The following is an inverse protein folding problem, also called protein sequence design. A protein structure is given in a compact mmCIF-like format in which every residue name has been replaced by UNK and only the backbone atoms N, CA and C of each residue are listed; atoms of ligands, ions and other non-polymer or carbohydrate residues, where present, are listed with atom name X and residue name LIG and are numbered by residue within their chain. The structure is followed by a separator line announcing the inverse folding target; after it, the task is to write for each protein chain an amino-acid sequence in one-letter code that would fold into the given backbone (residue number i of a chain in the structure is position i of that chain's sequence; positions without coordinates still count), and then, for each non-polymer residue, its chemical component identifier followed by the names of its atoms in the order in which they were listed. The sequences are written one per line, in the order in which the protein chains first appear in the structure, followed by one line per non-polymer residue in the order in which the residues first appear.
data_IF_906239249784
#
_entry.id   IF_906239249784
#
_cell.length_a   1.000
_cell.length_b   1.000
_cell.length_c   1.000
_cell.angle_alpha   90.00
_cell.angle_beta   90.00
_cell.angle_gamma   90.00
#
_symmetry.space_group_name_H-M   'P 1'
#
loop_
_entity.id
_entity.type
_entity.pdbx_description
1 polymer ?
#
# COMPACT_ATOMS: atom_id res chain seq x y z
N UNK A 1 -34.21 31.56 -8.21
CA UNK A 1 -34.68 31.30 -9.76
C UNK A 1 -35.68 30.46 -9.89
N UNK A 2 -36.60 30.40 -10.53
CA UNK A 2 -37.47 29.75 -11.30
C UNK A 2 -37.52 28.13 -11.43
N UNK A 3 -38.06 27.38 -10.79
CA UNK A 3 -37.84 26.30 -10.81
C UNK A 3 -38.36 25.43 -12.79
N UNK A 4 -37.03 25.69 -13.68
CA UNK A 4 -37.82 25.01 -14.89
C UNK A 4 -38.08 23.49 -14.96
N UNK A 5 -39.53 23.43 -15.47
CA UNK A 5 -39.80 22.27 -15.31
C UNK A 5 -39.21 21.39 -16.50
N UNK A 6 -38.88 20.05 -16.28
CA UNK A 6 -38.24 19.30 -17.32
C UNK A 6 -39.36 18.68 -17.73
N UNK A 7 -39.53 18.83 -19.51
CA UNK A 7 -40.15 18.39 -20.32
C UNK A 7 -39.70 16.76 -20.65
N UNK A 8 -40.59 16.41 -20.45
CA UNK A 8 -39.76 14.50 -21.12
C UNK A 8 -41.02 14.51 -22.10
N UNK A 9 -40.18 13.75 -23.61
CA UNK A 9 -41.08 13.49 -24.71
C UNK A 9 -42.11 11.95 -23.96
N UNK A 10 -43.08 12.25 -24.97
CA UNK A 10 -44.19 11.24 -24.56
C UNK A 10 -43.44 9.93 -24.92
N UNK A 11 -43.56 9.05 -24.22
CA UNK A 11 -42.91 7.55 -24.11
C UNK A 11 -41.89 7.21 -23.14
N UNK A 12 -41.12 8.43 -22.63
CA UNK A 12 -39.81 8.29 -21.79
C UNK A 12 -40.52 8.01 -19.86
N UNK A 13 -39.84 6.76 -19.68
CA UNK A 13 -40.41 6.41 -18.37
C UNK A 13 -39.59 8.02 -17.49
N UNK A 14 -40.86 8.04 -16.68
CA UNK A 14 -41.05 9.21 -15.58
C UNK A 14 -38.87 9.24 -14.76
N UNK A 15 -38.66 10.21 -15.36
CA UNK A 15 -37.54 10.99 -13.99
C UNK A 15 -37.22 9.85 -12.45
N UNK A 16 -36.47 9.21 -11.97
CA UNK A 16 -36.93 8.89 -11.19
C UNK A 16 -36.27 9.90 -10.13
N UNK A 17 -36.48 10.54 -9.17
CA UNK A 17 -35.99 11.83 -8.13
C UNK A 17 -35.15 10.79 -7.24
N UNK A 18 -33.94 11.19 -6.94
CA UNK A 18 -32.80 10.39 -5.77
C UNK A 18 -32.99 11.24 -4.69
N UNK A 19 -33.63 10.40 -3.52
CA UNK A 19 -33.69 11.11 -2.39
C UNK A 19 -32.76 10.27 -1.51
N UNK A 20 -32.49 10.87 -0.19
CA UNK A 20 -31.48 10.71 0.43
C UNK A 20 -32.16 10.78 2.16
N UNK A 21 -31.97 9.93 3.42
CA UNK A 21 -32.49 10.49 4.49
C UNK A 21 -31.73 11.52 5.22
N UNK A 22 -32.19 12.76 6.38
CA UNK A 22 -31.80 13.61 6.29
C UNK A 22 -30.95 12.73 8.19
N UNK A 23 -30.64 13.65 9.05
CA UNK A 23 -30.53 12.72 10.73
C UNK A 23 -31.97 12.62 10.98
N UNK A 24 -32.94 13.18 10.48
CA UNK A 24 -34.08 13.30 11.03
C UNK A 24 -34.91 12.37 10.20
N UNK A 25 -34.32 11.61 9.89
CA UNK A 25 -34.62 10.17 8.99
C UNK A 25 -36.18 10.93 7.36
N UNK A 26 -35.69 12.12 7.18
CA UNK A 26 -36.53 12.81 6.56
C UNK A 26 -36.38 12.55 5.22
N UNK A 27 -37.20 12.28 3.80
CA UNK A 27 -36.53 11.89 2.59
C UNK A 27 -35.91 13.62 2.25
N UNK A 28 -34.81 13.76 1.57
CA UNK A 28 -34.56 14.48 0.95
C UNK A 28 -34.20 14.64 -0.44
N UNK A 29 -34.77 15.19 -1.17
CA UNK A 29 -34.32 15.29 -2.63
C UNK A 29 -33.60 16.05 -3.01
N UNK A 30 -32.37 15.25 -4.04
CA UNK A 30 -30.90 15.17 -3.97
C UNK A 30 -31.23 16.90 -5.39
N UNK A 31 -30.94 17.78 -4.72
CA UNK A 31 -30.73 19.28 -5.51
C UNK A 31 -29.23 19.91 -5.42
N UNK A 32 -28.94 20.70 -5.93
CA UNK A 32 -27.55 21.73 -6.01
C UNK A 32 -27.94 22.63 -4.55
N UNK A 33 -28.78 22.44 -3.82
CA UNK A 33 -28.78 22.65 -2.67
C UNK A 33 -28.92 22.32 -1.71
N UNK A 34 -29.03 20.90 -2.28
CA UNK A 34 -28.88 19.62 -1.21
C UNK A 34 -28.46 18.58 -1.80
N UNK A 35 -27.35 18.35 -1.95
CA UNK A 35 -26.34 17.60 -2.97
C UNK A 35 -26.22 15.92 -1.95
N UNK A 36 -26.17 15.07 -2.66
CA UNK A 36 -26.21 13.15 -1.85
C UNK A 36 -24.89 13.71 -1.17
N UNK A 37 -25.04 13.41 0.53
CA UNK A 37 -24.08 13.05 1.39
C UNK A 37 -23.29 12.36 1.09
N UNK A 38 -22.05 11.96 0.49
CA UNK A 38 -21.12 10.75 -0.32
C UNK A 38 -20.22 10.97 1.00
N UNK A 39 -20.01 9.89 1.84
CA UNK A 39 -18.76 9.94 2.68
C UNK A 39 -17.79 9.11 2.04
N UNK A 40 -17.00 9.47 1.02
CA UNK A 40 -15.81 8.77 0.69
C UNK A 40 -15.04 8.26 2.34
N UNK A 41 -15.37 7.27 2.16
CA UNK A 41 -14.47 6.40 3.18
C UNK A 41 -12.63 6.64 2.83
N UNK A 42 -12.31 7.43 3.20
CA UNK A 42 -10.93 7.70 2.43
C UNK A 42 -10.11 6.14 2.59
N UNK A 43 -9.21 6.10 1.56
CA UNK A 43 -8.45 5.37 2.05
C UNK A 43 -7.58 5.36 3.35
N UNK A 44 -7.09 4.16 3.85
CA UNK A 44 -6.11 4.50 5.33
C UNK A 44 -5.34 5.62 4.65
N UNK A 45 -5.40 6.57 4.46
CA UNK A 45 -4.51 8.08 4.43
C UNK A 45 -3.82 8.60 5.78
N UNK A 46 -3.71 8.28 6.70
CA UNK A 46 -3.52 8.61 7.64
C UNK A 46 -2.45 7.94 8.59
N UNK A 47 -2.23 6.70 8.21
CA UNK A 47 -0.99 6.03 9.08
C UNK A 47 0.14 6.92 8.89
N UNK A 48 1.15 7.27 9.60
CA UNK A 48 2.56 7.29 9.33
C UNK A 48 3.03 5.94 9.11
N UNK A 49 4.10 6.21 7.91
CA UNK A 49 5.02 4.97 7.42
C UNK A 49 5.40 4.71 8.86
N UNK A 50 5.69 4.01 9.40
CA UNK A 50 6.91 3.17 9.71
C UNK A 50 8.56 4.01 9.44
N UNK A 51 9.01 3.73 10.56
CA UNK A 51 10.28 4.24 10.75
C UNK A 51 10.89 3.27 9.59
N UNK A 52 12.17 3.95 8.67
CA UNK A 52 13.03 3.07 7.43
C UNK A 52 13.49 2.00 8.12
N UNK A 53 14.01 0.72 7.59
CA UNK A 53 14.84 -0.51 7.96
C UNK A 53 15.95 0.06 6.93
N UNK A 54 17.26 0.91 7.88
CA UNK A 54 18.31 1.18 7.18
C UNK A 54 19.54 0.53 8.04
N UNK A 55 20.70 0.97 7.27
CA UNK A 55 22.21 0.09 8.10
C UNK A 55 23.11 -0.35 7.15
N UNK A 56 23.89 -0.68 6.94
CA UNK A 56 25.11 -1.34 6.67
C UNK A 56 25.38 -2.65 6.98
N UNK A 57 25.58 -3.46 6.23
CA UNK A 57 26.20 -5.46 6.39
C UNK A 57 27.47 -5.20 6.00
N UNK A 58 28.81 -5.42 6.77
CA UNK A 58 29.53 -5.68 5.88
C UNK A 58 29.71 -7.77 6.12
N UNK A 59 29.00 -7.95 7.03
CA UNK A 59 28.73 -9.37 6.94
C UNK A 59 26.97 -10.28 7.15
N UNK A 60 27.58 -11.07 6.89
CA UNK A 60 25.76 -11.94 6.65
C UNK A 60 25.14 -11.78 8.08
N UNK A 61 23.83 -11.46 7.77
CA UNK A 61 22.96 -11.01 8.53
C UNK A 61 21.67 -10.83 8.04
N UNK A 62 20.29 -11.11 8.97
CA UNK A 62 18.88 -10.93 8.75
C UNK A 62 18.83 -9.60 9.54
N UNK A 63 18.29 -8.80 9.23
CA UNK A 63 17.77 -7.88 9.53
C UNK A 63 16.36 -7.38 9.21
N UNK A 64 15.44 -7.15 10.60
CA UNK A 64 14.44 -6.79 10.89
C UNK A 64 13.50 -7.06 12.37
N UNK A 65 12.32 -6.87 12.43
CA UNK A 65 11.33 -6.39 11.56
C UNK A 65 11.11 -5.23 10.94
N UNK A 66 10.31 -5.37 9.61
CA UNK A 66 9.71 -4.26 8.70
C UNK A 66 8.31 -4.32 9.24
N UNK A 67 7.77 -3.58 9.68
CA UNK A 67 5.94 -3.53 9.65
C UNK A 67 5.28 -3.07 8.91
N UNK A 68 5.37 -3.08 7.44
CA UNK A 68 4.20 -1.61 6.30
C UNK A 68 3.05 -1.76 6.98
N UNK A 69 2.75 -0.44 6.24
CA UNK A 69 1.42 -0.27 6.40
C UNK A 69 0.85 -0.09 5.38
N UNK A 70 -0.60 -1.57 5.08
CA UNK A 70 -1.41 -1.99 4.22
C UNK A 70 -1.25 -1.32 2.89
N UNK A 71 -1.41 -1.67 1.61
CA UNK A 71 -1.58 -0.29 0.41
C UNK A 71 -0.94 0.44 0.38
N UNK A 72 0.57 0.65 0.69
CA UNK A 72 1.15 0.82 0.51
C UNK A 72 2.46 0.48 0.07
N UNK A 73 3.35 0.95 -1.84
CA UNK A 73 4.72 0.44 -1.49
C UNK A 73 5.62 0.31 -0.67
N UNK A 74 6.13 -0.52 -0.68
CA UNK A 74 7.63 -0.54 0.02
C UNK A 74 8.64 -0.46 -1.19
N UNK A 75 9.80 0.71 -0.96
CA UNK A 75 10.83 0.84 -1.82
C UNK A 75 12.41 0.20 -0.90
N UNK A 76 12.95 -0.44 -1.41
CA UNK A 76 14.44 -1.22 -1.40
C UNK A 76 15.17 -0.14 -1.75
N UNK A 77 16.16 0.34 -1.25
CA UNK A 77 17.17 0.92 -1.89
C UNK A 77 18.63 0.20 -1.04
N UNK A 78 19.59 0.24 -2.47
CA UNK A 78 20.49 -1.05 -1.92
C UNK A 78 21.53 0.13 -2.56
N UNK A 79 22.83 0.35 -1.91
CA UNK A 79 23.95 1.14 -2.11
C UNK A 79 25.83 0.03 -1.70
N UNK A 80 26.51 1.05 -2.03
CA UNK A 80 27.37 0.69 -1.51
C UNK A 80 28.40 0.13 -2.74
N UNK A 81 29.75 -0.30 -1.89
CA UNK A 81 30.85 -1.30 -3.60
C UNK A 81 30.76 -2.76 -2.54
N UNK A 82 30.27 -3.93 -2.91
CA UNK A 82 29.66 -5.22 -2.62
C UNK A 82 29.58 -5.95 -3.65
N UNK A 83 30.14 -7.03 -3.54
CA UNK A 83 29.52 -8.55 -3.94
C UNK A 83 28.51 -8.91 -3.14
N UNK A 84 27.67 -10.62 -3.62
CA UNK A 84 26.80 -11.02 -2.63
C UNK A 84 25.37 -11.12 -3.22
N UNK A 85 24.66 -11.61 -2.09
CA UNK A 85 23.29 -11.65 -2.23
C UNK A 85 22.60 -10.45 -1.40
N UNK A 86 20.95 -9.92 -1.58
CA UNK A 86 20.06 -9.43 -0.78
C UNK A 86 18.66 -9.79 -0.67
N UNK A 87 17.95 -10.42 -0.22
CA UNK A 87 16.84 -11.35 -0.59
C UNK A 87 15.94 -10.62 1.04
N UNK A 88 14.99 -10.20 0.12
CA UNK A 88 13.36 -9.53 0.93
C UNK A 88 12.72 -11.03 1.42
N UNK A 89 12.41 -11.53 2.68
CA UNK A 89 11.81 -12.17 3.41
C UNK A 89 10.50 -11.74 3.84
N UNK A 90 9.61 -12.32 3.84
CA UNK A 90 8.27 -12.07 4.60
C UNK A 90 7.79 -13.26 5.02
N UNK A 91 7.44 -12.33 6.39
CA UNK A 91 6.98 -13.70 7.51
C UNK A 91 5.19 -13.45 8.32
N UNK A 92 4.16 -13.96 8.14
CA UNK A 92 2.70 -13.92 8.65
C UNK A 92 2.49 -14.24 10.54
N UNK A 93 3.79 -14.87 10.87
CA UNK A 93 3.87 -15.16 12.25
C UNK A 93 4.73 -14.68 13.16
N UNK A 94 5.02 -13.35 12.82
CA UNK A 94 5.77 -12.56 14.00
C UNK A 94 7.28 -12.69 13.93
N UNK A 95 7.61 -13.66 12.92
CA UNK A 95 9.32 -13.84 12.04
C UNK A 95 9.82 -15.14 12.34
N UNK A 96 9.01 -15.96 13.22
CA UNK A 96 9.25 -17.26 13.23
C UNK A 96 9.51 -17.96 11.74
N UNK A 97 8.90 -17.55 10.67
CA UNK A 97 9.06 -18.30 9.82
C UNK A 97 9.38 -17.33 8.59
N UNK A 98 10.41 -17.38 7.72
CA UNK A 98 10.81 -16.31 7.06
C UNK A 98 10.92 -16.85 5.74
N UNK A 99 9.95 -16.56 4.36
CA UNK A 99 9.78 -17.07 3.47
C UNK A 99 10.65 -16.27 2.30
N UNK A 100 10.94 -16.03 1.33
CA UNK A 100 11.63 -15.51 0.35
C UNK A 100 10.59 -15.08 -0.27
N UNK A 101 9.99 -14.33 -1.07
CA UNK A 101 9.33 -13.70 -1.81
C UNK A 101 9.84 -14.39 -3.23
N UNK A 102 8.30 -15.16 -3.94
CA UNK A 102 8.59 -15.61 -5.30
C UNK A 102 7.16 -14.65 -6.39
N UNK A 103 7.50 -14.52 -7.22
CA UNK A 103 6.29 -13.70 -8.37
C UNK A 103 6.08 -14.92 -9.34
N UNK A 104 4.51 -15.79 -9.64
CA UNK A 104 4.25 -16.75 -10.26
C UNK A 104 5.51 -17.76 -9.89
N UNK A 105 5.74 -18.51 -8.90
CA UNK A 105 6.98 -19.14 -8.90
C UNK A 105 8.71 -18.85 -9.27
N UNK A 106 8.62 -17.63 -9.49
CA UNK A 106 10.02 -17.29 -9.91
C UNK A 106 10.64 -16.30 -8.60
N UNK A 107 12.25 -16.46 -8.31
CA UNK A 107 12.66 -15.81 -6.80
C UNK A 107 11.90 -13.76 -7.34
N UNK A 108 11.62 -13.44 -6.27
CA UNK A 108 11.12 -12.07 -6.60
C UNK A 108 11.72 -11.17 -5.04
N UNK A 109 12.49 -10.07 -5.27
CA UNK A 109 13.04 -8.91 -4.04
C UNK A 109 14.37 -9.92 -3.70
N UNK A 110 15.02 -10.18 -4.83
CA UNK A 110 16.52 -10.70 -4.55
C UNK A 110 17.30 -10.31 -5.51
N UNK A 111 18.90 -9.20 -5.44
CA UNK A 111 19.37 -8.56 -5.74
C UNK A 111 21.24 -9.43 -5.41
N UNK A 112 21.65 -8.37 -6.51
CA UNK A 112 23.12 -8.91 -6.60
C UNK A 112 23.75 -7.62 -6.75
N UNK A 113 23.61 -6.60 -6.66
CA UNK A 113 23.86 -5.20 -7.15
C UNK A 113 22.82 -3.91 -6.43
N UNK A 114 23.28 -3.36 -6.52
CA UNK A 114 22.61 -1.72 -6.36
C UNK A 114 21.76 -1.57 -7.06
N UNK A 115 20.33 -1.39 -6.40
CA UNK A 115 18.73 -0.66 -6.56
C UNK A 115 18.18 0.23 -5.80
N UNK A 116 17.41 0.84 -6.44
CA UNK A 116 16.41 1.47 -5.59
C UNK A 116 15.35 2.08 -6.41
N UNK A 117 14.31 0.53 -5.89
CA UNK A 117 13.01 0.61 -6.74
C UNK A 117 11.80 0.20 -5.72
N UNK A 118 10.57 -0.11 -5.89
CA UNK A 118 9.26 -0.35 -5.40
C UNK A 118 9.74 -2.08 -5.34
N UNK A 119 9.65 -2.59 -4.14
CA UNK A 119 9.36 -4.16 -4.30
C UNK A 119 8.42 -5.05 -3.99
N UNK A 120 7.47 -4.14 -3.14
CA UNK A 120 6.33 -5.18 -1.89
C UNK A 120 5.29 -3.92 -2.15
N UNK A 121 4.01 -4.52 -2.50
CA UNK A 121 2.87 -3.74 -1.62
C UNK A 121 2.08 -4.98 -0.88
N UNK A 122 2.22 -4.59 0.86
CA UNK A 122 1.51 -5.92 1.13
C UNK A 122 -0.02 -5.35 1.68
N UNK A 123 -0.77 -5.96 2.08
CA UNK A 123 -2.44 -5.95 1.97
C UNK A 123 -2.78 -6.47 2.65
N UNK A 124 -1.47 -7.82 3.94
CA UNK A 124 -2.13 -8.73 4.51
C UNK A 124 -1.76 -8.63 6.02
N UNK A 125 -2.32 -8.03 6.91
CA UNK A 125 -1.62 -8.10 8.07
C UNK A 125 -2.00 -9.44 9.52
N UNK A 126 -1.16 -9.68 9.52
CA UNK A 126 0.71 -9.42 10.37
C UNK A 126 1.81 -9.23 9.81
N UNK A 127 2.12 -9.30 8.48
CA UNK A 127 3.02 -9.54 7.77
C UNK A 127 3.90 -8.06 7.87
N UNK A 128 5.37 -9.19 8.49
CA UNK A 128 6.48 -8.41 8.44
C UNK A 128 7.32 -8.81 7.78
N UNK A 129 8.61 -8.18 7.41
CA UNK A 129 9.65 -8.03 6.27
C UNK A 129 10.98 -7.77 7.43
N UNK A 130 11.75 -8.91 6.51
CA UNK A 130 12.98 -9.06 7.21
C UNK A 130 14.04 -8.78 5.71
N UNK A 131 15.29 -8.31 5.36
CA UNK A 131 16.13 -8.00 4.54
C UNK A 131 17.30 -9.30 5.20
N UNK A 132 17.46 -10.30 4.48
CA UNK A 132 18.85 -11.45 4.43
C UNK A 132 19.69 -10.95 3.56
N UNK A 133 20.88 -10.45 4.40
CA UNK A 133 22.32 -9.51 3.47
C UNK A 133 22.97 -10.43 3.65
N UNK A 134 23.83 -11.40 2.32
CA UNK A 134 25.13 -12.06 1.95
C UNK A 134 25.76 -11.38 1.25
N UNK A 135 26.54 -10.54 1.65
CA UNK A 135 27.84 -10.32 1.59
C UNK A 135 29.21 -11.29 1.37
N UNK A 136 29.38 -11.61 0.28
CA UNK A 136 30.83 -12.34 0.01
C UNK A 136 32.26 -10.97 0.00
N UNK A 137 32.08 -9.86 -0.60
CA UNK A 137 32.78 -8.67 -0.48
C UNK A 137 32.34 -7.59 -0.15
N UNK A 138 33.46 -6.32 0.53
CA UNK A 138 32.48 -5.30 0.32
C UNK A 138 31.52 -4.90 1.91
N UNK A 139 30.41 -4.17 1.36
CA UNK A 139 30.02 -3.69 2.84
C UNK A 139 28.40 -2.90 1.98
N UNK A 140 26.98 -3.90 2.41
CA UNK A 140 26.08 -3.64 1.62
C UNK A 140 25.26 -2.31 2.25
N UNK A 141 24.98 -0.96 1.83
CA UNK A 141 24.33 -0.33 3.16
C UNK A 141 22.88 -0.50 2.18
N UNK A 142 21.89 -0.50 3.43
CA UNK A 142 20.57 -0.78 2.83
C UNK A 142 19.74 -0.13 3.37
N UNK A 143 18.51 0.28 2.79
CA UNK A 143 17.37 0.61 3.30
C UNK A 143 15.50 0.30 2.75
N UNK A 144 14.92 -0.11 3.62
CA UNK A 144 13.58 -0.56 3.19
C UNK A 144 12.56 0.45 3.69
N UNK A 145 11.78 0.74 3.46
CA UNK A 145 10.94 1.79 4.02
C UNK A 145 9.38 2.07 3.03
N UNK A 146 8.50 2.90 3.33
CA UNK A 146 7.42 3.39 2.22
C UNK A 146 7.41 4.78 2.58
#
# INVERSE_FOLDING_TARGET
MPNVPISYPARYAPGVALNFADDGGSAVLVSQAAPLPVSISAAPSGSTPPAPLTGTAPTARTVGSYVPVAARPMVITLSGTWTGTVKLLRSIDGGVTKLPLTLAGAPWGEYTANVNEPVWEENEAPAVFYLQLTPLSGSIAYRLAQ
#
